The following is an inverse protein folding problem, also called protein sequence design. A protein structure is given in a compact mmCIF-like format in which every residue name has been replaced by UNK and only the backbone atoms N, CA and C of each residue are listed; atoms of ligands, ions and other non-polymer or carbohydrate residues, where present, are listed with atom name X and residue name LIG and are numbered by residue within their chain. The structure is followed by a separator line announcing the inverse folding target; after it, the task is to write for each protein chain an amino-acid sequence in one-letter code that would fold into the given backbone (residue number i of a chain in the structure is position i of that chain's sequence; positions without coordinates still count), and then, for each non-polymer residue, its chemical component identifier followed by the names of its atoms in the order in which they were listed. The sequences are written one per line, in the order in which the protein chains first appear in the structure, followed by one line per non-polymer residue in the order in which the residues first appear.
data_IF_837650531504
#
_entry.id   IF_837650531504
#
_cell.length_a   1.000
_cell.length_b   1.000
_cell.length_c   1.000
_cell.angle_alpha   90.00
_cell.angle_beta   90.00
_cell.angle_gamma   90.00
#
_symmetry.space_group_name_H-M   'P 1'
#
loop_
_entity.id
_entity.type
_entity.pdbx_description
1 polymer ?
#
# COMPACT_ATOMS: atom_id res chain seq x y z
N UNK A 1 50.15 -8.57 2.19
CA UNK A 1 48.55 -8.38 1.14
C UNK A 1 48.12 -9.01 2.01
N UNK A 2 47.16 -9.17 2.76
CA UNK A 2 45.94 -10.48 4.02
C UNK A 2 44.54 -9.72 2.99
N UNK A 3 44.15 -10.67 2.28
CA UNK A 3 42.71 -10.14 1.72
C UNK A 3 41.93 -10.96 3.00
N UNK A 4 41.00 -10.17 3.54
CA UNK A 4 39.73 -10.61 4.21
C UNK A 4 38.57 -11.01 3.28
N UNK A 5 38.45 -12.13 2.70
CA UNK A 5 37.31 -13.13 2.67
C UNK A 5 36.23 -12.74 3.90
N UNK A 6 35.21 -11.68 3.75
CA UNK A 6 34.31 -11.60 4.67
C UNK A 6 33.41 -13.03 4.16
N UNK A 7 33.25 -14.32 4.73
CA UNK A 7 32.20 -15.00 4.97
C UNK A 7 31.23 -14.63 4.30
N UNK A 8 30.30 -14.26 3.50
CA UNK A 8 28.93 -14.25 3.18
C UNK A 8 28.43 -15.63 3.74
N UNK A 9 27.31 -14.88 5.13
CA UNK A 9 26.56 -15.30 5.85
C UNK A 9 25.25 -16.06 5.10
N UNK A 10 25.18 -17.23 5.09
CA UNK A 10 23.98 -17.94 4.25
C UNK A 10 22.87 -17.30 4.99
N UNK A 11 22.10 -16.28 4.54
CA UNK A 11 21.02 -15.56 5.13
C UNK A 11 20.60 -17.17 5.11
N UNK A 12 19.90 -17.63 6.22
CA UNK A 12 18.93 -18.86 6.21
C UNK A 12 17.45 -18.02 5.81
N UNK A 13 17.13 -18.22 5.34
CA UNK A 13 15.82 -18.03 4.55
C UNK A 13 14.23 -18.42 5.63
N UNK A 14 13.97 -17.72 6.06
CA UNK A 14 13.07 -17.71 6.96
C UNK A 14 11.90 -18.40 6.67
N UNK A 15 10.57 -19.43 7.44
CA UNK A 15 9.83 -19.96 6.34
C UNK A 15 9.05 -18.50 6.40
N UNK A 16 7.74 -18.36 5.69
CA UNK A 16 7.21 -17.36 5.18
C UNK A 16 6.10 -17.23 6.29
N UNK A 17 5.79 -15.27 6.83
CA UNK A 17 5.46 -15.02 7.41
C UNK A 17 3.79 -15.41 7.34
N UNK A 18 2.67 -16.11 7.93
CA UNK A 18 1.57 -16.00 7.99
C UNK A 18 0.44 -15.00 7.76
N UNK A 19 0.35 -14.41 6.70
CA UNK A 19 -0.66 -13.25 6.59
C UNK A 19 -1.59 -12.69 7.10
N UNK A 20 -1.99 -13.61 7.79
CA UNK A 20 -3.14 -13.91 9.13
C UNK A 20 -2.78 -12.90 10.03
N UNK A 21 -1.86 -12.72 10.55
CA UNK A 21 -1.02 -12.18 11.38
C UNK A 21 -1.37 -10.31 10.90
N UNK A 22 -1.14 -9.87 9.58
CA UNK A 22 -1.61 -8.71 9.05
C UNK A 22 -2.84 -8.63 9.34
N UNK A 23 -3.83 -9.99 9.05
CA UNK A 23 -5.16 -10.03 8.57
C UNK A 23 -5.65 -9.20 7.26
N UNK A 24 -5.43 -7.96 7.06
CA UNK A 24 -6.10 -7.31 6.06
C UNK A 24 -4.79 -6.85 4.70
N UNK A 25 -5.36 -7.02 3.72
CA UNK A 25 -4.45 -6.29 2.90
C UNK A 25 -5.08 -5.11 2.45
N UNK A 26 -4.60 -4.16 2.56
CA UNK A 26 -5.32 -2.12 2.53
C UNK A 26 -5.18 -1.75 1.82
N UNK A 27 -4.19 -2.15 0.64
CA UNK A 27 -3.68 -1.67 -0.19
C UNK A 27 -3.33 -2.23 -1.67
N UNK A 28 -4.53 -2.32 -2.64
CA UNK A 28 -4.05 -3.47 -3.73
C UNK A 28 -4.70 -2.75 -4.88
N UNK A 29 -4.88 -3.33 -6.46
CA UNK A 29 -5.25 -3.20 -7.51
C UNK A 29 -6.29 -3.62 -7.98
N UNK A 30 -7.31 -4.34 -7.58
CA UNK A 30 -8.13 -5.82 -8.11
C UNK A 30 -9.18 -5.49 -8.86
N UNK A 31 -9.72 -4.60 -9.25
CA UNK A 31 -10.68 -4.39 -10.21
C UNK A 31 -10.29 -4.22 -11.68
N UNK A 32 -10.64 -5.11 -12.14
CA UNK A 32 -10.41 -4.92 -13.59
C UNK A 32 -10.46 -3.77 -14.63
N UNK A 33 -10.05 -3.72 -15.24
CA UNK A 33 -9.41 -2.52 -15.94
C UNK A 33 -9.68 -0.95 -15.90
N UNK A 34 -9.53 -0.63 -14.80
CA UNK A 34 -10.08 0.85 -14.19
C UNK A 34 -8.66 1.33 -13.92
N UNK A 35 -7.45 1.03 -13.95
CA UNK A 35 -5.63 1.38 -14.26
C UNK A 35 -4.77 0.41 -14.37
N UNK A 36 -3.60 -0.05 -13.89
CA UNK A 36 -2.57 -0.47 -13.93
C UNK A 36 -2.52 -1.90 -13.01
N UNK A 37 -3.38 -1.84 -12.43
CA UNK A 37 -3.93 -3.05 -11.66
C UNK A 37 -4.78 -4.64 -12.71
N UNK A 38 -4.86 -5.31 -12.30
CA UNK A 38 -5.60 -6.13 -12.98
C UNK A 38 -6.45 -5.51 -14.15
N UNK A 39 -6.41 -6.59 -15.26
CA UNK A 39 -6.56 -6.02 -16.93
C UNK A 39 -7.65 -6.61 -16.93
N UNK A 40 -8.07 -7.83 -16.67
CA UNK A 40 -9.36 -8.58 -16.88
C UNK A 40 -9.53 -9.58 -15.34
N UNK A 41 -10.95 -9.68 -15.31
CA UNK A 41 -11.93 -10.45 -13.91
C UNK A 41 -11.16 -11.95 -13.74
N UNK A 42 -10.15 -12.53 -15.05
CA UNK A 42 -9.47 -13.60 -14.75
C UNK A 42 -7.91 -13.24 -13.55
N UNK A 43 -7.71 -11.80 -14.09
CA UNK A 43 -6.54 -11.79 -13.37
C UNK A 43 -6.77 -11.31 -11.95
N UNK A 44 -8.25 -10.26 -11.95
CA UNK A 44 -8.72 -9.94 -10.48
C UNK A 44 -8.93 -11.10 -9.59
N UNK A 45 -9.44 -12.32 -9.63
CA UNK A 45 -9.81 -13.48 -9.17
C UNK A 45 -8.55 -14.66 -8.91
N UNK A 46 -7.35 -14.21 -9.88
CA UNK A 46 -6.03 -15.15 -9.82
C UNK A 46 -5.24 -13.95 -8.19
N UNK A 47 -5.07 -12.84 -8.63
CA UNK A 47 -4.85 -12.20 -7.50
C UNK A 47 -5.52 -12.35 -6.00
N UNK A 48 -6.50 -12.04 -5.73
CA UNK A 48 -7.66 -12.39 -5.21
C UNK A 48 -6.91 -14.04 -4.09
N UNK A 49 -7.07 -15.33 -4.73
CA UNK A 49 -6.51 -16.49 -4.75
C UNK A 49 -4.97 -16.60 -4.08
N UNK A 50 -3.81 -15.84 -5.07
CA UNK A 50 -2.64 -16.00 -4.63
C UNK A 50 -2.65 -15.08 -3.06
N UNK A 51 -3.51 -14.17 -3.16
CA UNK A 51 -2.99 -13.14 -1.67
C UNK A 51 -3.77 -14.11 -0.54
N UNK A 52 -4.97 -14.47 -1.15
CA UNK A 52 -5.67 -15.48 0.33
C UNK A 52 -4.81 -16.95 0.65
N UNK A 53 -4.19 -17.69 -0.85
CA UNK A 53 -3.07 -18.48 -0.52
C UNK A 53 -1.93 -18.01 0.65
N UNK A 54 -1.61 -16.80 0.67
CA UNK A 54 -0.68 -16.43 2.55
C UNK A 54 -1.51 -16.03 3.00
N UNK A 55 -2.36 -16.01 3.57
CA UNK A 55 -3.04 -15.48 4.68
C UNK A 55 -4.12 -14.76 4.79
N UNK A 56 -4.27 -13.89 3.91
CA UNK A 56 -4.91 -12.53 3.86
C UNK A 56 -6.27 -12.88 3.36
N UNK A 57 -7.01 -12.21 4.50
CA UNK A 57 -8.69 -12.27 4.75
C UNK A 57 -9.41 -11.35 3.87
N UNK A 58 -9.31 -10.23 4.35
CA UNK A 58 -10.09 -9.13 3.85
C UNK A 58 -9.27 -8.56 3.20
N UNK A 59 -9.89 -7.66 2.09
CA UNK A 59 -9.01 -6.72 1.19
C UNK A 59 -9.75 -5.59 1.14
N UNK A 60 -8.91 -4.49 0.96
CA UNK A 60 -9.65 -2.90 0.58
C UNK A 60 -8.90 -2.72 -1.07
N UNK A 61 -9.44 -2.77 -1.89
CA UNK A 61 -9.41 -2.11 -3.31
C UNK A 61 -9.15 -1.08 -3.17
N UNK A 62 -7.70 -0.29 -3.46
CA UNK A 62 -7.74 1.19 -3.74
C UNK A 62 -7.01 1.55 -5.12
N UNK A 63 -7.59 1.36 -6.26
CA UNK A 63 -7.32 1.96 -7.25
C UNK A 63 -7.32 3.22 -7.34
N UNK A 64 -6.13 3.71 -8.80
CA UNK A 64 -5.84 5.11 -8.65
C UNK A 64 -6.76 6.06 -9.42
N UNK A 65 -6.60 7.41 -8.40
CA UNK A 65 -7.40 8.12 -8.90
C UNK A 65 -6.86 9.31 -9.59
N UNK A 66 -6.19 9.62 -10.76
CA UNK A 66 -5.61 10.60 -11.20
C UNK A 66 -5.85 11.17 -12.77
N UNK A 67 -5.55 12.41 -12.69
CA UNK A 67 -6.27 12.99 -13.61
C UNK A 67 -6.03 12.98 -14.90
N UNK A 68 -4.83 12.62 -15.54
CA UNK A 68 -4.24 12.45 -16.63
C UNK A 68 -4.09 10.56 -17.52
N UNK A 69 -4.21 9.89 -16.40
CA UNK A 69 -4.32 8.45 -16.35
C UNK A 69 -5.59 7.56 -15.90
N UNK A 70 -6.00 7.96 -15.18
CA UNK A 70 -7.16 6.86 -14.05
C UNK A 70 -8.15 7.56 -13.50
N UNK A 71 -8.76 8.50 -14.71
CA UNK A 71 -10.03 9.30 -14.57
C UNK A 71 -11.17 8.32 -13.58
N UNK A 72 -10.88 7.60 -12.54
CA UNK A 72 -11.66 6.80 -11.76
C UNK A 72 -12.94 7.77 -11.21
N UNK A 73 -13.98 7.96 -10.63
CA UNK A 73 -15.19 8.15 -9.83
C UNK A 73 -15.43 7.36 -8.64
N UNK A 74 -15.86 7.97 -7.75
CA UNK A 74 -16.21 6.90 -6.65
C UNK A 74 -17.14 6.36 -7.16
N UNK A 75 -18.24 6.00 -7.61
CA UNK A 75 -19.10 5.54 -8.79
C UNK A 75 -18.23 3.95 -9.65
N UNK A 76 -17.25 4.65 -10.18
CA UNK A 76 -16.74 3.89 -10.88
C UNK A 76 -16.23 2.61 -10.07
N UNK A 77 -15.54 2.80 -9.04
CA UNK A 77 -14.40 2.47 -8.31
C UNK A 77 -15.77 1.21 -6.92
N UNK A 78 -16.83 1.84 -6.55
CA UNK A 78 -18.01 1.11 -6.23
C UNK A 78 -18.70 0.26 -7.06
N UNK A 79 -18.85 0.80 -8.00
CA UNK A 79 -19.52 -0.45 -9.17
C UNK A 79 -18.44 -1.72 -9.43
N UNK A 80 -16.94 -1.41 -9.65
CA UNK A 80 -16.36 -2.55 -10.45
C UNK A 80 -16.29 -3.16 -8.72
N UNK A 81 -15.87 -2.39 -8.05
CA UNK A 81 -15.85 -3.67 -6.20
C UNK A 81 -16.93 -4.20 -6.34
N UNK A 82 -18.37 -4.18 -6.37
CA UNK A 82 -19.60 -4.78 -6.43
C UNK A 82 -19.28 -6.00 -7.31
N UNK A 83 -18.87 -5.74 -8.31
CA UNK A 83 -19.02 -6.74 -10.05
C UNK A 83 -17.74 -7.95 -9.39
N UNK A 84 -16.36 -7.12 -8.73
CA UNK A 84 -15.68 -8.55 -8.16
C UNK A 84 -16.12 -9.19 -7.48
N UNK A 85 -16.75 -8.58 -6.30
CA UNK A 85 -17.51 -9.30 -5.19
C UNK A 85 -18.49 -10.66 -5.71
N UNK A 86 -19.35 -10.28 -6.97
CA UNK A 86 -19.99 -10.89 -7.14
C UNK A 86 -19.49 -12.21 -8.05
N UNK A 87 -18.56 -11.81 -8.63
CA UNK A 87 -17.58 -12.63 -9.32
C UNK A 87 -17.07 -13.26 -8.26
N UNK A 88 -16.43 -13.41 -6.77
CA UNK A 88 -15.71 -13.99 -6.05
C UNK A 88 -16.69 -15.19 -5.51
N UNK A 89 -18.37 -14.54 -5.20
CA UNK A 89 -19.33 -15.28 -5.17
C UNK A 89 -19.46 -16.21 -5.93
N UNK A 90 -19.55 -15.98 -7.29
CA UNK A 90 -19.91 -17.71 -8.51
C UNK A 90 -18.69 -18.52 -8.75
N UNK A 91 -16.76 -17.97 -7.97
CA UNK A 91 -15.96 -18.38 -8.11
C UNK A 91 -15.77 -19.71 -6.59
N UNK A 92 -16.69 -19.41 -6.10
CA UNK A 92 -16.85 -19.46 -4.42
C UNK A 92 -15.48 -19.39 -3.61
N UNK A 93 -15.22 -18.08 -3.82
CA UNK A 93 -13.56 -17.73 -3.35
C UNK A 93 -14.38 -16.62 -1.81
N UNK A 94 -14.76 -17.61 -0.54
CA UNK A 94 -15.07 -17.03 0.98
C UNK A 94 -13.95 -15.48 1.03
N UNK A 95 -14.17 -14.57 0.29
CA UNK A 95 -13.79 -13.32 1.13
C UNK A 95 -14.80 -12.19 0.08
N UNK A 96 -14.59 -10.84 1.43
CA UNK A 96 -14.93 -9.61 0.88
C UNK A 96 -13.85 -8.55 0.08
N UNK A 97 -14.46 -8.03 -0.72
CA UNK A 97 -13.64 -6.30 -1.61
C UNK A 97 -14.50 -5.53 -0.88
N UNK A 98 -13.26 -4.72 -0.38
CA UNK A 98 -13.76 -2.84 0.25
C UNK A 98 -13.31 -2.34 -0.58
N UNK A 99 -14.34 -1.38 -0.99
CA UNK A 99 -13.69 -0.30 -1.74
C UNK A 99 -13.00 0.88 -1.34
N UNK A 100 -11.81 1.46 -1.54
CA UNK A 100 -11.21 2.45 -1.05
C UNK A 100 -10.10 3.04 -2.65
N UNK A 101 -9.74 4.52 -2.76
CA UNK A 101 -8.67 5.02 -3.53
C UNK A 101 -7.30 5.52 -3.29
N UNK A 102 -6.73 4.85 -4.07
CA UNK A 102 -5.25 6.26 -4.34
C UNK A 102 -5.33 7.31 -4.56
N UNK A 103 -5.31 8.10 -4.21
CA UNK A 103 -5.34 9.64 -4.80
C UNK A 103 -4.41 10.18 -5.46
N UNK A 104 -4.00 10.45 -6.59
CA UNK A 104 -2.65 10.95 -7.46
C UNK A 104 -2.64 12.54 -6.63
N UNK A 105 -1.65 13.30 -5.86
CA UNK A 105 -1.57 14.21 -5.38
C UNK A 105 -1.84 15.30 -6.84
N UNK A 106 -2.61 15.70 -6.97
CA UNK A 106 -2.85 16.11 -8.11
C UNK A 106 -4.32 17.79 -8.00
N UNK A 107 -4.26 18.31 -9.12
CA UNK A 107 -5.89 19.55 -9.22
C UNK A 107 -6.41 18.97 -8.83
N UNK A 108 -7.18 17.46 -9.27
CA UNK A 108 -8.36 16.86 -9.60
C UNK A 108 -8.40 16.29 -7.92
N UNK A 109 -7.53 15.87 -7.66
CA UNK A 109 -7.19 15.52 -5.92
C UNK A 109 -7.87 16.76 -5.11
N UNK A 110 -7.68 18.32 -4.97
CA UNK A 110 -7.56 19.31 -4.80
C UNK A 110 -9.22 19.70 -4.82
N UNK A 111 -9.98 19.09 -6.22
CA UNK A 111 -11.08 19.65 -6.08
C UNK A 111 -12.36 18.61 -5.54
N UNK A 112 -11.72 17.13 -5.41
CA UNK A 112 -12.45 15.93 -4.80
C UNK A 112 -12.26 16.14 -3.29
N UNK A 113 -11.36 17.10 -2.61
CA UNK A 113 -11.43 17.04 -1.03
C UNK A 113 -12.40 18.54 -1.03
N UNK A 114 -12.20 19.60 -1.97
CA UNK A 114 -12.94 20.68 -1.50
C UNK A 114 -14.70 20.34 -1.82
N UNK A 115 -14.80 19.23 -2.32
CA UNK A 115 -16.42 18.37 -2.80
C UNK A 115 -17.37 17.46 -1.66
N UNK A 116 -15.85 16.89 -0.84
CA UNK A 116 -15.77 16.03 -0.04
C UNK A 116 -16.56 14.29 -1.00
N UNK A 117 -15.69 14.69 -1.71
CA UNK A 117 -16.16 13.24 -2.76
C UNK A 117 -15.22 12.27 -2.78
N UNK A 118 -15.01 11.12 -1.55
CA UNK A 118 -13.92 10.86 -1.35
C UNK A 118 -14.45 9.85 -0.90
N UNK A 119 -13.22 8.26 -1.23
CA UNK A 119 -13.42 7.30 -0.78
C UNK A 119 -12.43 6.61 -0.02
N UNK A 120 -12.62 6.72 1.23
CA UNK A 120 -11.44 6.14 2.06
C UNK A 120 -11.57 5.07 3.05
N UNK A 121 -10.87 4.30 3.32
CA UNK A 121 -10.59 3.04 3.99
C UNK A 121 -11.18 2.93 5.22
N UNK A 122 -12.07 2.59 5.66
CA UNK A 122 -13.06 1.91 6.40
C UNK A 122 -13.64 3.54 6.85
N UNK A 123 -13.80 4.64 5.52
CA UNK A 123 -14.62 5.70 6.02
C UNK A 123 -13.57 6.68 6.66
N UNK A 124 -12.84 6.58 7.06
CA UNK A 124 -11.47 6.72 8.07
C UNK A 124 -10.32 7.50 7.53
N UNK A 125 -9.46 6.80 6.81
CA UNK A 125 -8.19 6.83 6.08
C UNK A 125 -8.19 7.39 4.98
N UNK A 126 -7.62 8.33 4.48
CA UNK A 126 -7.61 8.86 3.19
C UNK A 126 -6.41 8.62 2.67
N UNK A 127 -6.41 7.38 1.60
CA UNK A 127 -5.00 6.88 1.38
C UNK A 127 -4.73 8.14 -0.14
N UNK A 128 -3.60 8.38 -0.24
CA UNK A 128 -2.89 9.56 -1.46
C UNK A 128 -1.41 9.15 -1.74
N UNK A 129 -1.16 9.23 -2.63
CA UNK A 129 0.27 9.45 -3.50
C UNK A 129 0.67 10.74 -4.06
N UNK A 130 2.35 10.37 -4.07
CA UNK A 130 2.99 11.48 -4.34
C UNK A 130 3.59 11.77 -5.85
N UNK A 131 3.91 12.09 -6.70
CA UNK A 131 4.85 11.91 -8.03
C UNK A 131 6.09 11.57 -7.50
N UNK A 132 6.37 10.23 -8.23
CA UNK A 132 7.93 10.08 -8.13
C UNK A 132 9.04 10.78 -8.22
N UNK A 133 8.55 11.83 -9.46
CA UNK A 133 9.33 12.54 -10.36
C UNK A 133 9.89 13.33 -9.53
N UNK A 134 8.65 13.99 -8.88
CA UNK A 134 8.72 15.64 -8.21
C UNK A 134 7.75 15.92 -6.93
N UNK A 135 8.56 16.30 -5.98
CA UNK A 135 8.40 16.57 -4.62
C UNK A 135 7.35 17.78 -4.68
N UNK A 136 6.27 17.24 -3.80
CA UNK A 136 5.25 18.12 -3.76
C UNK A 136 5.53 19.43 -3.15
N UNK A 137 5.55 21.07 -3.40
CA UNK A 137 5.80 22.11 -3.05
C UNK A 137 6.14 22.34 -1.73
N UNK A 138 4.12 22.48 -1.25
CA UNK A 138 3.74 21.88 0.24
C UNK A 138 2.71 21.31 0.31
N UNK A 139 2.28 19.91 0.67
CA UNK A 139 1.84 19.63 0.90
C UNK A 139 0.78 19.33 2.13
N UNK A 140 1.24 20.52 3.42
CA UNK A 140 0.16 20.25 4.45
C UNK A 140 -0.77 21.22 4.53
N UNK A 141 -1.09 22.00 3.10
CA UNK A 141 -2.84 23.04 3.40
C UNK A 141 -3.47 21.56 3.09
N UNK A 142 -3.20 20.82 2.21
CA UNK A 142 -4.17 19.57 1.56
C UNK A 142 -4.19 19.04 2.93
N UNK A 143 -2.97 18.91 3.24
CA UNK A 143 -3.37 17.18 5.12
C UNK A 143 -4.19 18.10 5.79
N UNK A 144 -4.34 19.52 6.29
CA UNK A 144 -5.22 20.10 6.94
C UNK A 144 -6.45 19.86 6.62
N UNK A 145 -6.74 20.08 4.79
CA UNK A 145 -7.88 20.06 5.02
C UNK A 145 -8.49 18.85 4.88
N UNK A 146 -7.65 17.59 4.32
CA UNK A 146 -8.04 16.14 5.07
C UNK A 146 -8.97 15.81 6.23
N UNK A 147 -8.04 17.11 7.03
CA UNK A 147 -8.23 16.41 8.69
C UNK A 147 -9.63 17.31 9.16
N UNK A 148 -9.76 18.17 8.18
CA UNK A 148 -10.89 19.41 8.91
C UNK A 148 -12.27 18.63 8.65
N UNK A 149 -12.44 17.74 7.02
CA UNK A 149 -13.28 16.94 6.93
C UNK A 149 -13.13 15.70 8.02
N UNK A 150 -12.76 15.67 8.34
CA UNK A 150 -12.87 14.71 9.31
C UNK A 150 -11.89 12.88 9.31
N UNK A 151 -11.29 13.33 8.12
CA UNK A 151 -10.16 12.01 7.76
C UNK A 151 -8.87 12.06 8.51
N UNK A 152 -8.51 10.39 8.10
CA UNK A 152 -6.94 10.51 8.77
C UNK A 152 -6.06 10.44 7.55
N UNK A 153 -5.07 11.63 7.15
CA UNK A 153 -4.49 11.14 5.67
C UNK A 153 -3.43 9.92 5.88
N UNK A 154 -3.27 9.57 5.01
CA UNK A 154 -2.47 8.12 4.85
C UNK A 154 -1.68 8.06 3.50
N UNK A 155 -0.74 8.17 3.87
CA UNK A 155 0.69 8.08 2.78
C UNK A 155 0.77 6.83 2.06
N UNK A 156 0.45 6.54 0.66
CA UNK A 156 0.78 5.31 0.33
C UNK A 156 2.28 5.30 -0.11
N UNK A 157 3.23 4.41 0.36
CA UNK A 157 4.17 4.05 0.30
C UNK A 157 5.77 4.76 0.07
N UNK A 158 5.86 5.83 1.40
CA UNK A 158 6.60 6.78 1.21
C UNK A 158 8.17 6.18 0.82
N UNK A 159 8.23 5.27 1.22
CA UNK A 159 9.85 4.51 0.95
C UNK A 159 10.35 4.40 -0.75
N UNK A 160 9.09 4.49 -1.36
CA UNK A 160 9.35 4.68 -2.73
C UNK A 160 9.67 5.91 -3.38
N UNK A 161 9.24 7.00 -3.03
CA UNK A 161 10.02 8.08 -3.00
C UNK A 161 11.35 8.72 -3.14
N UNK A 162 11.70 9.15 -4.74
CA UNK A 162 13.75 9.41 -4.30
C UNK A 162 13.64 10.49 -3.88
N UNK A 163 13.35 11.52 -3.33
CA UNK A 163 13.02 12.52 -2.75
C UNK A 163 13.42 12.28 -1.28
N UNK A 164 12.53 11.26 -0.55
CA UNK A 164 12.86 10.76 0.71
C UNK A 164 14.36 10.20 1.15
N UNK A 165 14.83 9.47 0.14
CA UNK A 165 15.79 8.39 0.38
C UNK A 165 17.04 8.45 1.65
N UNK A 166 17.39 9.96 1.24
CA UNK A 166 18.50 10.79 2.33
C UNK A 166 17.73 11.47 3.16
N UNK A 167 16.74 11.99 3.52
CA UNK A 167 15.89 13.01 4.03
C UNK A 167 14.84 12.35 5.20
N UNK A 168 15.17 11.83 5.71
CA UNK A 168 13.98 11.60 7.04
C UNK A 168 13.53 12.70 7.94
N UNK A 169 14.45 13.37 8.10
CA UNK A 169 13.88 14.91 8.57
C UNK A 169 12.08 15.19 7.64
N UNK A 170 11.99 14.95 6.27
CA UNK A 170 10.73 15.43 5.67
C UNK A 170 9.27 14.29 5.89
N UNK A 171 9.81 13.32 5.95
CA UNK A 171 8.67 11.53 6.87
C UNK A 171 8.28 12.03 8.37
N UNK A 172 9.38 12.83 9.34
CA UNK A 172 9.36 13.42 10.51
C UNK A 172 7.73 14.76 10.35
N UNK A 173 8.41 15.42 9.59
CA UNK A 173 7.64 16.50 9.69
C UNK A 173 6.30 16.14 8.69
N UNK A 174 5.63 14.92 8.01
CA UNK A 174 4.86 14.80 7.33
C UNK A 174 3.86 13.95 8.73
N UNK A 175 5.10 13.34 9.26
CA UNK A 175 4.02 12.71 10.61
C UNK A 175 4.22 13.67 11.93
N UNK A 176 4.09 14.66 12.05
CA UNK A 176 3.90 15.47 12.43
C UNK A 176 2.78 16.41 12.49
N UNK A 177 2.67 16.67 11.37
CA UNK A 177 1.29 16.95 10.45
C UNK A 177 0.52 16.29 11.03
N UNK A 178 0.60 14.78 11.33
CA UNK A 178 -0.57 13.72 11.75
C UNK A 178 -0.84 13.00 10.57
N UNK A 179 -0.28 12.65 9.52
CA UNK A 179 0.14 11.85 8.00
C UNK A 179 0.17 10.47 9.09
N UNK A 180 -0.54 9.29 8.57
CA UNK A 180 -0.29 8.18 8.83
C UNK A 180 0.47 7.59 7.68
N UNK A 181 1.48 6.44 7.40
CA UNK A 181 2.10 6.01 6.53
C UNK A 181 2.30 4.67 6.45
N UNK A 182 1.66 3.99 5.38
CA UNK A 182 1.27 2.84 4.54
C UNK A 182 2.90 2.61 3.83
N UNK A 183 3.36 1.21 4.39
CA UNK A 183 4.69 0.82 4.18
C UNK A 183 4.37 -0.71 2.79
N UNK A 184 4.82 -0.73 1.49
CA UNK A 184 4.87 -1.83 0.60
C UNK A 184 5.21 -3.04 1.05
N UNK A 185 4.91 -4.17 1.19
CA UNK A 185 5.92 -5.32 1.21
C UNK A 185 6.60 -5.79 0.38
N UNK A 186 6.29 -5.31 -0.81
CA UNK A 186 7.20 -6.06 -1.35
C UNK A 186 8.44 -5.20 -1.54
N UNK A 187 8.57 -3.53 -0.95
CA UNK A 187 9.74 -3.01 -0.93
C UNK A 187 10.87 -4.19 0.13
N UNK A 188 10.23 -5.03 1.20
CA UNK A 188 10.87 -5.29 2.08
C UNK A 188 11.46 -6.34 1.29
N UNK A 189 11.50 -6.83 -0.09
CA UNK A 189 11.76 -7.86 -0.79
C UNK A 189 12.91 -7.57 -1.98
N UNK A 190 13.10 -6.35 -1.65
CA UNK A 190 13.95 -5.30 -2.63
C UNK A 190 13.21 -4.69 -4.05
N UNK A 191 11.86 -4.70 -4.51
CA UNK A 191 11.03 -5.02 -5.13
C UNK A 191 11.63 -3.61 -6.14
N UNK A 192 11.55 -2.77 -5.43
CA UNK A 192 11.48 -1.20 -5.97
C UNK A 192 13.02 -0.25 -6.10
N UNK A 193 14.06 -1.39 -5.62
CA UNK A 193 15.62 -0.86 -5.18
C UNK A 193 16.04 -1.10 -4.06
N UNK A 194 17.37 -1.18 -3.67
CA UNK A 194 18.47 -1.10 -2.87
C UNK A 194 17.78 0.47 -1.87
N UNK A 195 17.97 1.51 -3.06
CA UNK A 195 17.23 2.63 -1.63
C UNK A 195 16.08 2.47 -1.04
N UNK A 196 15.13 1.94 -1.74
CA UNK A 196 13.85 1.73 -1.22
C UNK A 196 13.36 0.74 -0.19
N UNK A 197 14.24 -0.35 0.05
CA UNK A 197 14.50 -1.13 0.78
C UNK A 197 15.08 -0.72 1.84
N UNK A 198 16.09 0.50 1.55
CA UNK A 198 16.83 0.59 3.04
C UNK A 198 15.98 1.44 3.61
N UNK A 199 15.16 2.93 3.19
CA UNK A 199 14.52 3.62 3.81
C UNK A 199 12.88 2.75 4.62
N UNK A 200 12.61 1.74 3.68
CA UNK A 200 11.43 0.97 4.49
C UNK A 200 11.87 -0.18 5.60
N UNK A 201 12.91 -0.54 5.29
CA UNK A 201 13.96 -0.79 6.55
C UNK A 201 14.05 0.32 8.02
N UNK A 202 14.41 1.34 7.69
CA UNK A 202 14.96 2.32 8.63
C UNK A 202 13.31 2.61 8.86
N UNK A 203 12.07 2.71 8.04
CA UNK A 203 10.89 3.32 8.78
C UNK A 203 10.22 2.39 9.77
N UNK A 204 10.50 0.99 9.65
CA UNK A 204 10.37 -0.05 10.66
C UNK A 204 11.37 0.02 11.72
N UNK A 205 12.05 0.25 11.67
CA UNK A 205 13.13 0.62 13.34
C UNK A 205 12.93 1.87 13.44
N UNK A 206 12.47 2.95 12.76
CA UNK A 206 11.94 4.19 13.71
C UNK A 206 10.33 4.14 13.79
N UNK A 207 9.73 3.24 14.20
CA UNK A 207 8.53 2.57 14.49
C UNK A 207 7.33 3.83 13.81
N UNK A 208 7.55 4.15 12.73
CA UNK A 208 6.73 5.39 12.00
C UNK A 208 5.47 4.39 10.93
N UNK A 209 5.64 3.00 10.39
CA UNK A 209 4.86 2.41 9.94
C UNK A 209 3.61 2.02 10.48
N UNK A 210 2.26 2.40 10.04
CA UNK A 210 1.38 2.36 10.48
C UNK A 210 0.44 1.13 10.25
N UNK A 211 0.75 0.98 8.75
CA UNK A 211 -0.29 0.32 7.74
C UNK A 211 1.00 -0.81 6.61
N UNK A 212 0.54 -1.80 6.17
CA UNK A 212 0.99 -2.69 5.09
C UNK A 212 -0.06 -3.00 4.24
N UNK A 213 0.51 -2.51 3.08
CA UNK A 213 -0.09 -2.97 1.33
C UNK A 213 0.29 -3.78 1.13
N UNK A 214 0.11 -4.10 -0.14
CA UNK A 214 0.83 -5.34 -0.83
C UNK A 214 0.80 -4.46 -2.39
N UNK A 215 0.53 -3.67 -2.33
CA UNK A 215 0.01 -3.05 -3.85
C UNK A 215 0.10 -3.42 -5.31
N UNK A 216 -0.66 -4.75 -5.04
CA UNK A 216 -0.47 -5.79 -6.05
C UNK A 216 -0.87 -5.17 -7.22
N UNK A 217 -0.63 -5.42 -8.72
CA UNK A 217 -0.86 -5.20 -9.98
C UNK A 217 -1.01 -6.18 -10.72
N UNK A 218 -0.39 -7.35 -10.59
CA UNK A 218 -0.17 -8.32 -11.47
C UNK A 218 0.48 -9.60 -10.86
N UNK A 219 -0.28 -10.78 -11.25
CA UNK A 219 0.29 -12.00 -10.89
C UNK A 219 1.87 -12.10 -10.40
N UNK A 220 2.80 -11.52 -11.01
CA UNK A 220 4.19 -12.24 -10.95
C UNK A 220 4.54 -11.13 -9.43
N UNK A 221 3.87 -10.05 -9.31
CA UNK A 221 4.14 -9.47 -7.56
C UNK A 221 4.04 -10.59 -6.70
N UNK A 222 2.99 -12.04 -6.60
CA UNK A 222 2.94 -12.83 -5.63
C UNK A 222 4.71 -13.69 -5.28
N UNK A 223 5.21 -13.85 -6.59
CA UNK A 223 6.56 -14.58 -5.84
C UNK A 223 7.19 -13.27 -5.08
N UNK A 224 7.06 -11.71 -5.20
CA UNK A 224 7.55 -10.39 -5.18
C UNK A 224 7.41 -11.02 -3.65
N UNK A 225 5.93 -11.18 -3.17
CA UNK A 225 5.49 -11.30 -1.78
C UNK A 225 5.74 -12.37 -1.01
N UNK A 226 5.67 -13.40 -1.40
CA UNK A 226 6.25 -14.97 -0.73
C UNK A 226 7.62 -14.34 -0.46
N UNK A 227 8.66 -13.58 -1.27
CA UNK A 227 10.01 -13.21 -0.71
C UNK A 227 9.93 -12.30 0.49
N UNK A 228 9.17 -11.21 0.16
CA UNK A 228 9.05 -10.64 1.51
C UNK A 228 8.56 -10.68 2.62
N UNK A 229 7.58 -11.83 2.89
CA UNK A 229 6.88 -12.51 3.42
C UNK A 229 8.12 -13.36 4.69
N UNK A 230 9.09 -13.34 3.89
CA UNK A 230 10.28 -13.72 4.64
C UNK A 230 11.41 -12.91 5.00
N UNK A 231 11.27 -11.64 5.02
CA UNK A 231 12.08 -10.55 5.90
C UNK A 231 11.74 -10.33 7.24
N UNK A 232 13.20 -10.34 8.17
CA UNK A 232 13.38 -10.34 8.79
C UNK A 232 12.46 -8.62 9.56
N UNK A 233 12.79 -7.53 9.47
CA UNK A 233 11.87 -6.32 9.27
C UNK A 233 10.79 -6.97 9.17
N UNK A 234 9.92 -7.40 8.31
CA UNK A 234 9.00 -7.47 8.29
C UNK A 234 8.09 -8.34 9.56
N UNK A 235 8.91 -9.39 10.05
CA UNK A 235 8.69 -10.27 11.41
C UNK A 235 8.68 -9.23 12.84
N UNK A 236 9.41 -8.28 12.44
CA UNK A 236 10.11 -7.24 13.17
C UNK A 236 8.93 -6.51 13.68
N UNK A 237 8.31 -5.83 12.52
CA UNK A 237 6.93 -5.22 12.14
C UNK A 237 5.65 -5.69 13.01
N UNK A 238 5.70 -6.81 12.25
CA UNK A 238 3.95 -7.47 13.06
C UNK A 238 4.34 -8.27 14.49
N UNK A 239 5.38 -8.07 14.93
CA UNK A 239 5.58 -8.86 16.03
C UNK A 239 5.40 -7.60 17.21
N UNK A 240 5.24 -6.20 16.89
CA UNK A 240 5.85 -4.83 17.55
C UNK A 240 4.11 -4.84 17.80
N UNK A 241 3.08 -5.31 17.40
CA UNK A 241 1.77 -5.15 17.68
C UNK A 241 1.43 -3.77 17.19
N UNK A 242 2.15 -2.81 16.29
CA UNK A 242 1.68 -1.38 16.49
C UNK A 242 0.55 -1.22 14.55
N UNK A 243 0.92 -2.19 13.71
CA UNK A 243 0.05 -2.56 12.74
C UNK A 243 -1.74 -2.23 13.20
N UNK A 244 -1.90 -1.49 12.75
CA UNK A 244 -3.47 -1.05 12.15
C UNK A 244 -4.57 -1.83 11.60
N UNK A 245 -3.47 -2.65 10.69
CA UNK A 245 -4.03 -3.37 9.62
C UNK A 245 -5.49 -4.81 10.21
N UNK A 246 -5.21 -4.81 11.61
CA UNK A 246 -6.14 -6.23 12.24
C UNK A 246 -7.58 -5.20 12.30
N UNK A 247 -7.22 -3.75 12.81
CA UNK A 247 -8.70 -3.12 12.91
C UNK A 247 -9.05 -2.97 12.00
N UNK A 248 -8.72 -2.83 10.50
CA UNK A 248 -9.75 -2.90 9.33
C UNK A 248 -10.70 -3.66 8.97
#
# INVERSE_FOLDING_TARGET
MFGFFKKRQKTVLRSPLDARLIGVDMHSHLIAGIDDGAQTHDDSLALVKGLKEFGFQKFWTSPHVMSDFYRNSTSTIVNGTQTLNDLLVKAQIDTSIHAAAEYYFDDNFMDLIAKNDLLAIKGEYLLFEFSYLNQPENPFPAIEKIKALGYKPLLAHPERYPFYFHRPDLLEQLRAAGVYFQLNINSLAGHYGPESLKVAQGMIDDNIVDFLGTDIHKTSHLEVIDRALRSEHLYKLVESGRLINPAL
#
